data_IF_611165517347
#
_entry.id   IF_611165517347
#
_cell.length_a   1.000
_cell.length_b   1.000
_cell.length_c   1.000
_cell.angle_alpha   90.00
_cell.angle_beta   90.00
_cell.angle_gamma   90.00
#
_symmetry.space_group_name_H-M   'P 1'
#
loop_
_entity.id
_entity.type
_entity.pdbx_description
1 polymer ?
#
# COMPACT_ATOMS: atom_id res chain seq x y z
N UNK A 1 4.92 23.81 -13.51
CA UNK A 1 4.39 23.34 -12.85
C UNK A 1 2.85 23.17 -13.28
N UNK A 2 2.98 24.02 -14.23
CA UNK A 2 1.16 24.27 -14.70
C UNK A 2 -0.18 22.90 -14.98
N UNK A 3 0.75 21.52 -15.73
CA UNK A 3 0.46 20.40 -15.93
C UNK A 3 -0.39 20.00 -15.41
N UNK A 4 0.26 19.74 -13.56
CA UNK A 4 -0.21 19.08 -12.40
C UNK A 4 -1.54 19.68 -11.98
N UNK A 5 -1.57 20.99 -11.72
CA UNK A 5 -2.35 21.88 -11.11
C UNK A 5 -3.85 22.25 -12.37
N UNK A 6 -3.26 21.49 -13.70
CA UNK A 6 -4.63 21.76 -15.07
C UNK A 6 -5.02 20.45 -14.93
N UNK A 7 -4.89 19.22 -14.17
CA UNK A 7 -5.32 17.98 -14.83
C UNK A 7 -6.47 18.11 -13.85
N UNK A 8 -6.11 18.71 -12.89
CA UNK A 8 -7.24 18.33 -11.93
C UNK A 8 -7.79 17.34 -10.81
N UNK A 9 -7.81 16.38 -11.68
CA UNK A 9 -8.27 14.95 -11.12
C UNK A 9 -7.24 13.88 -11.62
N UNK A 10 -7.13 13.19 -10.72
CA UNK A 10 -6.10 11.98 -10.66
C UNK A 10 -6.39 10.55 -9.93
N UNK A 11 -6.27 9.64 -10.61
CA UNK A 11 -5.90 8.19 -10.04
C UNK A 11 -5.19 7.71 -9.01
N UNK A 12 -5.45 7.65 -7.97
CA UNK A 12 -4.60 7.02 -6.40
C UNK A 12 -4.70 5.53 -6.40
N UNK A 13 -3.94 4.51 -6.42
CA UNK A 13 -3.71 3.51 -6.57
C UNK A 13 -3.61 2.56 -5.29
N UNK A 14 -3.43 2.45 -4.12
CA UNK A 14 -2.39 1.43 -3.01
C UNK A 14 -2.62 -0.16 -3.67
N UNK A 15 -1.46 -0.56 -3.88
CA UNK A 15 -0.85 -1.70 -4.20
C UNK A 15 0.11 -2.25 -3.57
N UNK A 16 -0.09 -3.63 -3.34
CA UNK A 16 0.98 -3.98 -2.38
C UNK A 16 0.40 -5.71 -1.87
N UNK A 17 1.70 -6.30 -0.94
CA UNK A 17 1.52 -7.10 0.09
C UNK A 17 0.19 -7.30 0.64
N UNK A 18 0.08 -6.14 1.48
CA UNK A 18 -1.15 -5.42 2.46
C UNK A 18 -2.47 -6.24 1.80
N UNK A 19 -2.60 -6.20 0.31
CA UNK A 19 -3.89 -6.84 -0.35
C UNK A 19 -3.94 -7.94 -0.20
N UNK A 20 -2.97 -9.13 0.55
CA UNK A 20 -3.54 -10.25 0.46
C UNK A 20 -4.03 -10.59 1.71
N UNK A 21 -3.46 -9.82 2.48
CA UNK A 21 -4.63 -9.70 3.93
C UNK A 21 -5.70 -8.83 3.95
N UNK A 22 -6.17 -8.11 3.14
CA UNK A 22 -7.73 -7.29 3.36
C UNK A 22 -7.31 -6.42 4.83
N UNK A 23 -6.78 -6.03 5.36
CA UNK A 23 -6.55 -5.39 6.56
C UNK A 23 -6.15 -3.95 6.39
N UNK A 24 -5.92 -3.21 5.39
CA UNK A 24 -5.36 -2.11 5.19
C UNK A 24 -3.62 -1.90 5.39
N UNK A 25 -3.20 -0.90 4.39
CA UNK A 25 -1.63 -0.70 3.74
C UNK A 25 -0.76 -0.47 5.08
N UNK A 26 -1.50 -0.11 6.59
CA UNK A 26 -0.76 -0.34 7.81
C UNK A 26 -1.13 -1.82 8.57
N UNK A 27 -1.50 -2.17 8.34
CA UNK A 27 -1.42 -3.87 8.69
C UNK A 27 -0.41 -4.53 9.68
N UNK A 28 1.31 -4.18 8.74
CA UNK A 28 1.93 -4.66 8.81
C UNK A 28 2.51 -3.55 10.55
N UNK A 29 2.11 -2.85 10.62
CA UNK A 29 2.65 -1.92 12.38
C UNK A 29 1.51 -2.05 12.95
N UNK A 30 0.21 -2.35 12.88
CA UNK A 30 -1.08 -2.28 13.64
C UNK A 30 -0.76 -3.67 14.22
N UNK A 31 -0.67 -4.55 13.57
CA UNK A 31 -0.63 -6.25 14.27
C UNK A 31 0.79 -6.35 14.51
N UNK A 32 1.74 -5.78 13.99
CA UNK A 32 3.30 -5.28 14.59
C UNK A 32 3.73 -7.38 14.02
N UNK A 33 3.54 -7.29 12.53
CA UNK A 33 4.11 -8.36 12.00
C UNK A 33 5.85 -8.52 11.71
N UNK A 34 6.37 -9.13 12.40
CA UNK A 34 7.76 -9.77 12.03
C UNK A 34 8.31 -9.04 10.37
N UNK A 35 8.95 -8.20 10.29
CA UNK A 35 9.21 -8.26 8.59
C UNK A 35 9.68 -9.62 7.32
N UNK A 36 10.49 -10.53 8.40
CA UNK A 36 10.77 -11.48 8.14
C UNK A 36 9.07 -12.18 7.83
N UNK A 37 8.16 -12.41 8.19
CA UNK A 37 7.08 -12.78 8.36
C UNK A 37 5.99 -12.26 7.27
N UNK A 38 6.02 -10.80 7.19
CA UNK A 38 5.50 -10.27 6.18
C UNK A 38 6.16 -10.44 4.90
N UNK A 39 7.35 -10.68 4.50
CA UNK A 39 8.16 -10.94 3.45
C UNK A 39 7.53 -12.37 2.77
N UNK A 40 7.10 -13.40 3.70
CA UNK A 40 6.54 -14.70 3.19
C UNK A 40 5.08 -13.92 1.90
N UNK A 41 4.47 -13.17 2.09
CA UNK A 41 3.61 -13.00 1.07
C UNK A 41 4.20 -12.71 0.01
N UNK A 42 5.46 -13.01 -0.43
CA UNK A 42 5.99 -12.69 -1.61
C UNK A 42 6.43 -13.73 -2.22
N UNK A 43 6.58 -14.68 -1.81
CA UNK A 43 6.62 -15.81 -2.12
C UNK A 43 5.46 -16.62 -2.97
#
# INVERSE_FOLDING_TARGET
MDWFSEARYGMFVHYGLFILLGLGEWVMNRERIVPAEYRKLAE
#
